data_IF_447828903863
#
_entry.id   IF_447828903863
#
_cell.length_a   1.000
_cell.length_b   1.000
_cell.length_c   1.000
_cell.angle_alpha   90.00
_cell.angle_beta   90.00
_cell.angle_gamma   90.00
#
_symmetry.space_group_name_H-M   'P 1'
#
loop_
_entity.id
_entity.type
_entity.pdbx_description
1 polymer ?
#
# COMPACT_ATOMS: atom_id res chain seq x y z
N UNK A 1 -10.56 9.52 -15.06
CA UNK A 1 -10.43 9.95 -13.66
C UNK A 1 -10.88 9.52 -12.36
N UNK A 2 -10.08 9.73 -11.32
CA UNK A 2 -10.74 8.95 -10.04
C UNK A 2 -11.89 9.07 -9.61
N UNK A 3 -12.30 7.98 -9.28
CA UNK A 3 -14.11 7.88 -8.59
C UNK A 3 -13.96 7.46 -7.07
N UNK A 4 -14.75 7.74 -6.67
CA UNK A 4 -15.10 7.57 -5.55
C UNK A 4 -14.53 5.91 -4.62
N UNK A 5 -14.67 5.07 -5.70
CA UNK A 5 -14.02 3.53 -5.12
C UNK A 5 -12.30 4.25 -5.05
N UNK A 6 -11.86 4.47 -6.13
CA UNK A 6 -10.19 4.94 -6.35
C UNK A 6 -10.01 5.80 -5.38
N UNK A 7 -10.79 6.25 -4.56
CA UNK A 7 -10.49 6.90 -3.53
C UNK A 7 -10.24 6.41 -2.25
N UNK A 8 -11.12 5.24 -1.97
CA UNK A 8 -11.24 4.65 -0.70
C UNK A 8 -10.02 3.66 -0.66
N UNK A 9 -9.48 2.71 -1.93
CA UNK A 9 -8.21 2.79 -2.11
C UNK A 9 -7.07 3.22 -2.02
N UNK A 10 -6.84 4.40 -2.61
CA UNK A 10 -5.77 5.44 -2.76
C UNK A 10 -6.13 5.98 -0.72
N UNK A 11 -6.71 5.93 0.23
CA UNK A 11 -7.28 6.60 1.24
C UNK A 11 -6.62 4.74 1.78
N UNK A 12 -6.70 3.49 1.54
CA UNK A 12 -6.14 2.54 2.28
C UNK A 12 -4.66 2.69 2.26
N UNK A 13 -3.72 3.10 0.36
CA UNK A 13 -2.21 2.81 0.14
C UNK A 13 -2.06 3.84 1.30
N UNK A 14 -2.60 4.98 1.68
CA UNK A 14 -1.48 6.21 2.18
C UNK A 14 -1.78 5.53 3.75
N UNK A 15 -2.72 5.06 4.17
CA UNK A 15 -2.69 4.02 5.66
C UNK A 15 -1.70 3.14 5.65
N UNK A 16 -1.22 2.16 5.09
CA UNK A 16 -0.27 1.49 4.49
C UNK A 16 1.21 2.08 4.73
N UNK A 17 1.37 2.97 4.03
CA UNK A 17 2.96 3.93 3.92
C UNK A 17 2.84 4.62 5.12
N UNK A 18 1.59 4.86 5.59
CA UNK A 18 1.48 5.34 7.22
C UNK A 18 2.66 4.17 8.27
N UNK A 19 1.88 2.82 8.22
CA UNK A 19 2.31 1.47 8.81
C UNK A 19 4.00 1.35 8.60
N UNK A 20 4.25 1.78 7.32
CA UNK A 20 5.45 1.08 6.81
C UNK A 20 6.70 2.22 7.67
N UNK A 21 6.27 3.81 7.47
CA UNK A 21 7.18 4.73 8.03
C UNK A 21 7.17 4.12 9.79
N UNK A 22 6.08 4.08 10.68
CA UNK A 22 6.21 3.86 11.80
C UNK A 22 6.62 2.50 11.95
N UNK A 23 7.34 1.59 11.50
CA UNK A 23 8.12 0.44 11.31
C UNK A 23 9.26 1.07 10.95
N UNK A 24 10.13 2.04 10.60
CA UNK A 24 11.13 2.57 9.96
C UNK A 24 11.60 2.17 8.46
N UNK A 25 10.48 1.68 7.90
CA UNK A 25 10.14 1.47 6.42
C UNK A 25 9.67 2.98 5.47
N UNK A 26 10.39 2.82 4.49
CA UNK A 26 9.75 3.73 3.48
C UNK A 26 8.22 3.90 3.30
N UNK A 27 8.17 5.22 3.28
CA UNK A 27 6.49 5.13 3.54
C UNK A 27 5.88 5.03 1.84
N UNK A 28 5.83 3.64 1.43
CA UNK A 28 4.84 2.89 0.53
C UNK A 28 3.82 2.10 0.99
N UNK A 29 3.15 2.27 0.37
CA UNK A 29 1.58 0.89 0.29
C UNK A 29 1.21 1.28 -0.72
N UNK A 30 0.63 -0.78 -1.54
CA UNK A 30 -0.26 -0.80 -2.43
C UNK A 30 -1.56 -1.82 -1.94
N UNK A 31 -2.10 -1.57 -2.86
CA UNK A 31 -3.34 -2.47 -2.50
C UNK A 31 -3.68 -3.22 -3.81
N UNK A 32 -3.93 -4.56 -4.16
CA UNK A 32 -4.44 -5.47 -5.35
C UNK A 32 -6.16 -5.41 -5.39
N UNK A 33 -6.92 -4.86 -6.03
CA UNK A 33 -8.58 -5.13 -6.63
C UNK A 33 -8.82 -6.13 -7.43
N UNK A 34 -9.62 -6.63 -7.77
CA UNK A 34 -9.82 -7.64 -8.56
C UNK A 34 -10.90 -6.63 -9.37
N UNK A 35 -11.17 -7.24 -10.64
CA UNK A 35 -12.28 -6.17 -11.60
C UNK A 35 -13.38 -6.36 -10.74
N UNK A 36 -13.85 -7.34 -9.81
CA UNK A 36 -15.17 -6.70 -8.66
C UNK A 36 -15.01 -6.21 -7.86
N UNK A 37 -13.92 -5.48 -7.38
CA UNK A 37 -13.48 -4.56 -6.59
C UNK A 37 -13.58 -5.25 -5.00
N UNK A 38 -13.61 -6.31 -5.01
CA UNK A 38 -12.63 -7.10 -4.04
C UNK A 38 -11.21 -6.96 -4.01
N UNK A 39 -10.67 -6.50 -2.18
CA UNK A 39 -9.23 -6.49 -2.27
C UNK A 39 -8.90 -8.02 -2.12
N UNK A 40 -7.74 -8.00 -2.82
CA UNK A 40 -7.37 -9.30 -2.73
C UNK A 40 -5.65 -9.57 -2.08
N UNK A 41 -4.83 -8.01 -2.24
CA UNK A 41 -3.66 -8.10 -1.54
C UNK A 41 -4.26 -6.88 -0.64
N UNK A 42 -2.85 -6.81 0.39
CA UNK A 42 -2.53 -5.08 0.74
C UNK A 42 -1.15 -5.68 1.25
N UNK A 43 -0.16 -4.16 0.81
CA UNK A 43 0.94 -4.49 1.39
C UNK A 43 1.76 -3.27 1.50
N UNK A 44 2.91 -3.52 2.12
CA UNK A 44 3.80 -1.84 2.22
C UNK A 44 5.13 -2.19 2.14
N UNK A 45 6.13 -0.67 1.92
CA UNK A 45 7.51 -1.45 1.82
C UNK A 45 8.39 -2.41 3.14
N UNK A 46 9.13 -2.79 2.72
CA UNK A 46 10.02 -3.91 3.72
C UNK A 46 11.59 -3.73 3.79
N UNK A 47 12.08 -2.35 3.20
CA UNK A 47 13.42 -2.69 3.23
C UNK A 47 14.06 -2.39 4.36
N UNK A 48 13.68 -2.19 5.06
CA UNK A 48 14.04 -1.30 6.16
C UNK A 48 15.49 -2.83 6.40
N UNK A 49 14.82 -3.72 6.42
CA UNK A 49 15.84 -5.09 6.76
C UNK A 49 17.35 -5.51 5.68
N UNK A 50 17.33 -3.96 5.05
CA UNK A 50 18.52 -4.07 3.88
C UNK A 50 18.66 -5.18 2.56
N UNK A 51 17.59 -5.01 2.50
CA UNK A 51 16.79 -5.71 1.13
C UNK A 51 15.94 -4.56 0.43
N UNK A 52 16.56 -4.10 -1.02
CA UNK A 52 16.13 -2.36 -1.02
C UNK A 52 14.88 -3.13 -2.43
N UNK A 53 14.76 -4.36 -2.56
CA UNK A 53 13.53 -5.22 -3.31
C UNK A 53 12.16 -5.23 -2.93
N UNK A 54 12.02 -5.60 -1.57
CA UNK A 54 10.98 -5.70 -1.20
C UNK A 54 10.16 -4.49 -1.02
N UNK A 55 9.65 -3.76 -2.18
CA UNK A 55 8.34 -3.03 -2.36
C UNK A 55 7.47 -3.61 -2.65
N UNK A 56 6.09 -3.35 -2.02
CA UNK A 56 4.73 -3.48 -1.86
C UNK A 56 4.09 -3.53 -3.33
#
# INVERSE_FOLDING_TARGET
>A
MIDEHDKQHLARCVALARQALESGDQPFGSVLVSANGEVLFEDHNHVSGGDHTQHP
#
